data_IF_046432621709
#
_entry.id   IF_046432621709
#
_cell.length_a   1.000
_cell.length_b   1.000
_cell.length_c   1.000
_cell.angle_alpha   90.00
_cell.angle_beta   90.00
_cell.angle_gamma   90.00
#
_symmetry.space_group_name_H-M   'P 1'
#
loop_
_entity.id
_entity.type
_entity.pdbx_description
1 polymer ?
#
# COMPACT_ATOMS: atom_id res chain seq x y z
N UNK A 1 -15.12 9.13 -8.63
CA UNK A 1 -16.10 9.23 -8.06
C UNK A 1 -16.58 11.07 -7.68
N UNK A 2 -16.17 11.52 -7.04
CA UNK A 2 -16.23 13.01 -6.08
C UNK A 2 -15.89 13.87 -7.56
N UNK A 3 -14.78 13.75 -7.94
CA UNK A 3 -14.63 14.87 -9.32
C UNK A 3 -15.76 14.59 -10.45
N UNK A 4 -16.45 13.54 -10.46
CA UNK A 4 -17.37 13.62 -11.22
C UNK A 4 -18.85 13.90 -10.53
N UNK A 5 -18.75 14.02 -10.13
CA UNK A 5 -19.41 14.83 -8.92
C UNK A 5 -19.76 15.71 -8.22
N UNK A 6 -19.57 16.95 -8.30
CA UNK A 6 -19.05 18.49 -7.56
C UNK A 6 -20.02 18.70 -6.47
N UNK A 7 -19.05 19.17 -5.46
CA UNK A 7 -20.35 19.28 -3.85
C UNK A 7 -20.89 17.99 -3.39
N UNK A 8 -20.51 16.87 -3.76
CA UNK A 8 -20.89 15.90 -2.95
C UNK A 8 -19.62 15.04 -2.15
N UNK A 9 -20.04 14.14 -1.04
CA UNK A 9 -18.94 13.85 -0.48
C UNK A 9 -18.97 12.63 -1.00
N UNK A 10 -17.95 11.70 -0.91
CA UNK A 10 -17.73 10.09 -1.52
C UNK A 10 -17.31 9.48 -0.28
N UNK A 11 -17.72 8.69 0.63
CA UNK A 11 -17.05 7.76 1.26
C UNK A 11 -16.46 6.38 0.98
N UNK A 12 -15.52 6.45 1.08
CA UNK A 12 -14.48 5.27 0.73
C UNK A 12 -14.77 4.64 2.03
N UNK A 13 -14.79 3.20 1.69
CA UNK A 13 -14.39 2.31 2.66
C UNK A 13 -14.00 0.83 2.24
N UNK A 14 -12.89 -0.01 3.01
CA UNK A 14 -12.45 -0.51 2.82
C UNK A 14 -12.41 -1.41 4.05
N UNK A 15 -12.80 -2.68 3.39
CA UNK A 15 -12.91 -3.78 4.85
C UNK A 15 -12.52 -5.29 4.16
N UNK A 16 -11.57 -5.76 5.34
CA UNK A 16 -10.75 -7.09 4.93
C UNK A 16 -10.65 -7.78 5.93
N UNK A 17 -11.65 -8.53 5.54
CA UNK A 17 -11.43 -10.22 6.45
C UNK A 17 -10.25 -11.21 6.24
N UNK A 18 -9.11 -11.27 6.38
CA UNK A 18 -8.38 -11.83 6.04
C UNK A 18 -7.98 -12.77 6.76
N UNK A 19 -8.53 -13.18 7.96
CA UNK A 19 -8.51 -14.47 8.57
C UNK A 19 -9.59 -15.11 7.98
N UNK A 20 -10.26 -15.07 7.57
CA UNK A 20 -11.02 -15.80 6.71
C UNK A 20 -10.78 -16.79 5.43
N UNK A 21 -9.06 -16.27 5.19
CA UNK A 21 -8.29 -17.31 4.28
C UNK A 21 -7.33 -18.01 4.41
N UNK A 22 -7.44 -18.48 6.45
CA UNK A 22 -6.56 -19.12 6.75
C UNK A 22 -7.04 -20.53 6.31
N UNK A 23 -6.38 -21.30 6.08
CA UNK A 23 -6.03 -22.73 5.50
C UNK A 23 -5.18 -23.63 6.63
N UNK A 24 -6.22 -23.95 7.51
CA UNK A 24 -5.10 -25.02 8.42
C UNK A 24 -5.13 -26.45 8.00
N UNK A 25 -6.40 -26.80 7.02
CA UNK A 25 -6.21 -28.09 6.24
C UNK A 25 -4.64 -28.03 5.38
N UNK A 26 -3.99 -27.07 5.12
CA UNK A 26 -2.78 -26.67 4.01
C UNK A 26 -1.79 -26.37 4.89
N UNK A 27 -0.91 -26.86 5.17
CA UNK A 27 0.33 -26.04 6.18
C UNK A 27 1.85 -25.83 4.90
N UNK A 28 1.54 -25.41 3.86
CA UNK A 28 2.56 -24.85 3.68
C UNK A 28 3.25 -23.99 4.01
N UNK A 29 4.47 -23.19 3.54
CA UNK A 29 4.91 -22.71 4.40
C UNK A 29 4.27 -21.15 3.89
N UNK A 30 4.19 -21.25 2.15
CA UNK A 30 3.26 -19.48 2.24
C UNK A 30 1.93 -19.15 3.07
N UNK A 31 1.21 -20.57 3.57
CA UNK A 31 0.22 -20.22 4.74
C UNK A 31 0.36 -20.68 5.39
N UNK A 32 1.41 -21.08 6.34
CA UNK A 32 2.12 -20.36 7.52
C UNK A 32 2.36 -19.13 7.98
N UNK A 33 3.32 -18.68 6.85
CA UNK A 33 3.44 -17.04 7.12
C UNK A 33 2.37 -16.30 6.72
N UNK A 34 1.20 -16.75 5.95
CA UNK A 34 0.29 -15.56 5.73
C UNK A 34 -0.98 -15.52 6.96
N UNK A 35 -0.56 -17.20 7.49
CA UNK A 35 -1.36 -16.84 9.00
C UNK A 35 -0.87 -16.10 9.71
N UNK A 36 0.45 -15.95 10.20
CA UNK A 36 0.86 -14.72 11.22
C UNK A 36 1.13 -13.86 10.92
N UNK A 37 1.27 -13.57 9.76
CA UNK A 37 1.46 -12.29 9.04
C UNK A 37 0.11 -11.00 8.81
N UNK A 38 -1.04 -11.87 7.98
CA UNK A 38 -2.87 -11.04 8.16
C UNK A 38 -3.52 -11.01 9.03
N UNK A 39 -4.16 -9.88 9.05
CA UNK A 39 -4.92 -9.63 10.14
C UNK A 39 -6.50 -9.10 9.69
N UNK A 40 -7.44 -8.84 10.18
CA UNK A 40 -8.58 -8.05 9.73
C UNK A 40 -8.54 -7.06 9.79
N UNK A 41 -9.38 -5.90 8.93
CA UNK A 41 -8.79 -4.65 9.23
C UNK A 41 -9.80 -3.90 8.23
N UNK A 42 -10.44 -2.49 8.93
CA UNK A 42 -11.39 -1.67 8.04
C UNK A 42 -10.98 -0.30 8.60
N UNK A 43 -11.08 0.40 7.16
CA UNK A 43 -10.44 1.82 6.98
C UNK A 43 -11.70 2.83 5.83
N UNK A 44 -11.85 4.00 6.69
CA UNK A 44 -12.55 4.99 5.59
C UNK A 44 -12.17 6.13 5.41
N UNK A 45 -12.21 6.65 4.59
CA UNK A 45 -11.81 8.37 4.28
C UNK A 45 -13.19 8.79 3.42
N UNK A 46 -13.30 10.41 3.55
CA UNK A 46 -14.34 11.02 2.69
C UNK A 46 -13.35 11.78 1.76
N UNK A 47 -13.59 11.57 0.48
CA UNK A 47 -13.28 12.39 -0.72
C UNK A 47 -14.25 13.42 -1.40
N UNK A 48 -13.77 14.52 -1.79
CA UNK A 48 -14.46 15.34 -2.02
C UNK A 48 -13.72 16.00 -3.22
N UNK A 49 -13.88 17.00 -4.19
CA UNK A 49 -13.75 17.35 -5.17
C UNK A 49 -13.84 18.90 -5.21
N UNK A 50 -14.06 19.84 -3.99
CA UNK A 50 -13.98 21.46 -3.09
C UNK A 50 -12.86 21.62 -3.25
N UNK A 51 -12.26 23.20 -3.41
CA UNK A 51 -11.32 23.27 -2.73
C UNK A 51 -11.81 23.29 -0.83
N UNK A 52 -10.70 23.74 0.22
CA UNK A 52 -10.90 23.91 1.32
C UNK A 52 -11.15 23.01 2.28
N UNK A 53 -10.87 21.85 2.26
CA UNK A 53 -10.42 20.83 2.72
C UNK A 53 -9.54 20.84 3.65
N UNK A 54 -9.14 20.31 5.38
CA UNK A 54 -8.25 19.98 6.62
C UNK A 54 -7.43 18.76 6.26
N UNK A 55 -7.79 17.80 5.12
CA UNK A 55 -6.98 16.69 4.75
C UNK A 55 -5.70 16.88 3.53
N UNK A 56 -5.41 16.09 3.04
CA UNK A 56 -4.44 16.36 1.61
C UNK A 56 -5.24 16.25 0.16
N UNK A 57 -4.95 17.17 -0.53
CA UNK A 57 -5.40 16.96 -1.69
C UNK A 57 -4.60 15.80 -2.63
N UNK A 58 -5.81 15.31 -3.33
CA UNK A 58 -4.61 14.25 -4.27
C UNK A 58 -4.17 14.92 -5.44
N UNK A 59 -3.08 14.90 -5.81
CA UNK A 59 -2.33 15.50 -6.67
C UNK A 59 -2.46 14.77 -8.29
N UNK A 60 -2.04 12.99 -7.94
CA UNK A 60 -1.90 12.36 -9.16
C UNK A 60 -2.45 10.73 -8.31
N UNK A 61 -2.20 10.13 -9.49
CA UNK A 61 -2.47 8.93 -9.11
C UNK A 61 -1.93 7.91 -10.22
N UNK A 62 -1.43 6.72 -9.86
CA UNK A 62 -0.76 6.27 -11.27
C UNK A 62 -0.39 4.75 -11.25
N UNK A 63 -0.99 3.37 -11.90
CA UNK A 63 -0.23 1.98 -11.23
C UNK A 63 0.96 1.95 -12.77
N UNK A 64 1.39 0.85 -12.62
CA UNK A 64 2.77 0.01 -12.99
C UNK A 64 2.33 -1.23 -12.95
N UNK A 65 1.88 -2.41 -13.94
CA UNK A 65 1.90 -3.58 -13.60
C UNK A 65 3.15 -4.69 -14.60
N UNK A 66 3.48 -5.58 -14.23
CA UNK A 66 4.90 -6.28 -14.60
C UNK A 66 3.93 -7.33 -15.41
N UNK A 67 4.17 -7.61 -16.48
CA UNK A 67 3.81 -9.34 -17.64
C UNK A 67 4.98 -9.99 -16.49
N UNK A 68 4.31 -11.10 -16.98
CA UNK A 68 4.93 -12.43 -16.48
C UNK A 68 5.15 -12.54 -14.90
N UNK A 69 4.33 -12.28 -14.20
CA UNK A 69 4.72 -11.99 -12.67
C UNK A 69 3.11 -12.60 -11.77
N UNK A 70 2.08 -13.00 -12.14
CA UNK A 70 1.26 -14.11 -11.47
C UNK A 70 1.56 -14.95 -10.70
N UNK A 71 2.84 -15.64 -10.63
CA UNK A 71 2.84 -16.79 -9.37
C UNK A 71 4.16 -16.20 -8.74
N UNK A 72 3.98 -14.56 -8.78
CA UNK A 72 4.97 -13.89 -7.51
C UNK A 72 3.95 -13.89 -6.47
N UNK A 73 2.75 -13.27 -6.25
CA UNK A 73 1.92 -13.03 -5.15
C UNK A 73 0.34 -12.97 -5.95
N UNK A 74 -0.57 -13.55 -5.31
CA UNK A 74 -2.40 -13.95 -5.86
C UNK A 74 -2.57 -15.07 -4.87
N UNK A 75 -3.89 -14.99 -5.41
CA UNK A 75 -4.57 -16.39 -4.63
C UNK A 75 -5.16 -17.55 -5.54
N UNK A 76 -4.55 -18.72 -5.31
CA UNK A 76 -5.13 -20.21 -5.43
C UNK A 76 -6.36 -20.31 -4.90
N UNK A 77 -7.71 -19.63 -5.97
CA UNK A 77 -8.92 -20.78 -5.41
C UNK A 77 -9.57 -22.05 -5.74
N UNK A 78 -10.06 -22.96 -4.32
CA UNK A 78 -9.93 -23.89 -4.35
C UNK A 78 -11.42 -24.43 -3.60
N UNK A 79 -12.11 -25.39 -3.72
CA UNK A 79 -13.45 -25.70 -2.87
C UNK A 79 -13.34 -25.15 -0.80
N UNK A 80 -12.28 -25.41 -0.82
CA UNK A 80 -12.05 -25.19 0.66
C UNK A 80 -11.83 -23.71 0.93
N UNK A 81 -11.74 -22.82 0.09
CA UNK A 81 -11.41 -21.62 0.46
C UNK A 81 -10.10 -20.82 -0.79
N UNK A 82 -9.74 -19.22 -0.51
CA UNK A 82 -8.43 -19.02 -0.82
C UNK A 82 -7.08 -19.62 -0.13
N UNK A 83 -6.16 -20.10 -1.06
CA UNK A 83 -4.98 -20.43 -0.78
C UNK A 83 -4.65 -19.10 -1.61
N UNK A 84 -3.17 -19.12 -0.43
CA UNK A 84 -2.45 -18.22 -1.07
C UNK A 84 -1.28 -17.82 -1.81
N UNK A 85 -0.84 -17.79 -2.95
CA UNK A 85 0.49 -17.63 -3.66
C UNK A 85 1.74 -16.41 -3.62
N UNK A 86 2.12 -16.96 -2.44
CA UNK A 86 3.19 -15.44 -2.20
C UNK A 86 4.71 -15.99 -1.79
N UNK A 87 5.48 -15.73 -3.20
CA UNK A 87 6.75 -16.14 -3.27
C UNK A 87 7.57 -15.42 -2.81
N UNK A 88 8.67 -16.46 -2.12
CA UNK A 88 9.77 -15.78 -1.55
C UNK A 88 10.40 -14.81 -2.29
N UNK A 89 10.61 -14.64 -3.64
CA UNK A 89 11.06 -13.61 -4.78
C UNK A 89 10.42 -12.20 -4.94
N UNK A 90 8.96 -11.87 -3.74
CA UNK A 90 8.83 -10.53 -3.42
C UNK A 90 9.63 -9.31 -3.33
N UNK A 91 10.25 -9.78 -2.08
CA UNK A 91 11.28 -8.72 -1.54
C UNK A 91 12.48 -8.00 -2.51
N UNK A 92 13.40 -9.40 -2.86
CA UNK A 92 14.08 -8.67 -3.97
C UNK A 92 13.28 -8.09 -5.14
N UNK A 93 12.33 -8.91 -5.67
CA UNK A 93 11.89 -8.23 -6.93
C UNK A 93 11.24 -6.69 -6.83
N UNK A 94 10.44 -6.22 -5.50
CA UNK A 94 10.47 -4.90 -4.63
C UNK A 94 11.34 -4.20 -5.19
N UNK A 95 12.65 -4.84 -4.50
CA UNK A 95 14.09 -3.95 -4.40
C UNK A 95 14.23 -4.18 -5.88
N UNK A 96 14.29 -4.69 -7.18
CA UNK A 96 14.65 -4.93 -8.09
C UNK A 96 13.97 -3.09 -8.88
N UNK A 97 12.55 -3.64 -8.55
CA UNK A 97 11.85 -3.00 -9.77
C UNK A 97 10.65 -1.90 -9.36
N UNK A 98 10.87 -1.70 -8.14
CA UNK A 98 9.87 -0.67 -7.27
C UNK A 98 10.60 0.66 -7.94
N UNK A 99 11.62 1.34 -7.76
CA UNK A 99 12.15 2.71 -8.07
C UNK A 99 12.04 3.19 -9.58
N UNK A 100 12.24 2.14 -10.40
CA UNK A 100 11.55 2.80 -12.03
C UNK A 100 10.28 3.11 -12.02
N UNK A 101 9.86 2.33 -11.68
CA UNK A 101 8.17 2.16 -11.84
C UNK A 101 7.46 3.36 -11.07
N UNK A 102 8.30 3.45 -9.94
CA UNK A 102 7.55 5.27 -9.09
C UNK A 102 8.24 6.05 -10.11
N UNK A 103 9.06 6.04 -10.13
CA UNK A 103 9.76 7.32 -11.18
C UNK A 103 9.22 7.67 -12.28
N UNK A 104 8.61 6.98 -12.80
CA UNK A 104 7.88 6.36 -14.35
C UNK A 104 6.34 6.83 -14.09
N UNK A 105 6.07 6.49 -12.50
CA UNK A 105 4.62 6.95 -12.15
C UNK A 105 4.67 8.98 -12.04
N UNK A 106 5.52 9.16 -11.07
CA UNK A 106 6.02 10.68 -11.07
C UNK A 106 5.98 11.31 -11.81
N UNK A 107 7.14 11.20 -13.41
CA UNK A 107 7.19 11.39 -14.11
C UNK A 107 6.28 12.04 -15.02
N UNK A 108 5.23 11.17 -15.17
CA UNK A 108 4.04 11.43 -15.63
C UNK A 108 3.13 12.89 -14.94
N UNK A 109 3.20 12.82 -13.90
CA UNK A 109 2.80 14.54 -13.51
C UNK A 109 3.99 15.49 -13.49
N UNK A 110 4.57 15.51 -13.74
CA UNK A 110 6.44 16.38 -13.72
C UNK A 110 7.04 16.27 -12.61
N UNK A 111 6.57 15.39 -11.81
CA UNK A 111 7.43 15.33 -10.16
C UNK A 111 8.44 14.27 -10.23
N UNK A 112 9.54 14.38 -9.15
CA UNK A 112 10.38 13.63 -9.27
C UNK A 112 10.74 12.77 -7.98
N UNK A 113 11.59 11.92 -7.46
CA UNK A 113 11.80 11.98 -5.98
C UNK A 113 12.17 12.56 -4.83
N UNK A 114 12.68 13.55 -5.31
CA UNK A 114 13.10 14.91 -4.76
C UNK A 114 12.22 15.60 -4.21
N UNK A 115 11.13 16.01 -5.23
CA UNK A 115 9.89 16.22 -4.65
C UNK A 115 8.77 15.86 -3.77
N UNK A 116 9.25 14.62 -3.23
CA UNK A 116 8.27 13.65 -2.24
C UNK A 116 9.12 14.12 -0.83
N UNK A 117 8.59 14.48 0.27
CA UNK A 117 9.06 14.61 1.75
C UNK A 117 8.71 13.12 1.84
N UNK A 118 7.50 12.43 1.92
CA UNK A 118 7.55 11.03 2.86
C UNK A 118 6.99 10.35 1.53
N UNK A 119 7.33 8.56 1.99
CA UNK A 119 6.57 7.74 1.46
C UNK A 119 6.23 6.92 1.95
N UNK A 120 4.55 7.12 2.25
CA UNK A 120 3.79 6.49 3.18
C UNK A 120 3.71 5.29 2.13
N UNK A 121 4.41 3.78 2.87
CA UNK A 121 4.34 2.23 2.14
C UNK A 121 3.24 1.56 2.73
N UNK A 122 2.84 1.19 1.62
CA UNK A 122 2.06 -0.24 2.49
C UNK A 122 2.82 -1.52 2.93
N UNK A 123 2.47 -1.62 4.01
CA UNK A 123 3.42 -2.96 4.82
C UNK A 123 3.11 -3.60 4.89
N UNK A 124 3.39 -4.43 3.59
CA UNK A 124 3.18 -6.28 3.36
C UNK A 124 3.83 -6.93 4.07
N UNK A 125 4.49 -6.49 5.01
CA UNK A 125 5.47 -7.21 5.73
C UNK A 125 7.40 -6.82 6.13
N UNK A 126 7.59 -7.39 7.27
CA UNK A 126 8.82 -6.75 7.94
C UNK A 126 9.64 -6.73 6.43
N UNK A 127 10.29 -7.78 5.63
CA UNK A 127 11.36 -7.92 4.80
C UNK A 127 11.01 -6.78 3.57
N UNK A 128 9.49 -6.69 3.41
CA UNK A 128 8.81 -5.54 2.41
C UNK A 128 9.15 -4.43 2.63
N UNK A 129 8.68 -3.84 3.85
CA UNK A 129 9.55 -2.27 4.34
C UNK A 129 11.16 -2.28 4.51
N UNK A 130 11.70 -3.49 5.01
CA UNK A 130 13.27 -2.88 4.31
C UNK A 130 13.37 -3.35 2.76
N UNK A 131 13.11 -4.08 2.22
CA UNK A 131 13.62 -3.75 0.52
C UNK A 131 13.14 -2.75 0.01
N UNK A 132 11.81 -2.36 0.53
CA UNK A 132 11.64 -0.62 -0.22
C UNK A 132 12.30 0.50 0.19
N UNK A 133 13.09 0.17 1.73
CA UNK A 133 13.72 1.33 2.37
C UNK A 133 15.00 1.37 1.19
N UNK A 134 15.55 -0.08 1.04
CA UNK A 134 16.40 -0.09 0.22
C UNK A 134 16.31 0.40 -1.41
N UNK A 135 15.38 0.14 -2.01
CA UNK A 135 15.18 0.41 -3.19
C UNK A 135 14.64 2.15 -3.37
N UNK A 136 13.90 2.52 -2.27
CA UNK A 136 13.89 3.98 -2.77
C UNK A 136 15.19 5.09 -2.34
N UNK A 137 16.11 3.94 -1.51
CA UNK A 137 17.08 4.94 -1.04
C UNK A 137 16.98 5.58 0.35
N UNK A 138 16.54 5.20 0.83
CA UNK A 138 15.48 5.66 2.22
C UNK A 138 17.01 5.63 3.28
N UNK A 139 16.79 6.32 4.57
CA UNK A 139 17.06 6.44 5.69
C UNK A 139 16.30 4.88 6.11
N UNK A 140 17.71 3.81 6.87
CA UNK A 140 17.01 2.54 7.15
C UNK A 140 16.53 2.67 8.31
N UNK A 141 14.76 2.21 8.64
CA UNK A 141 14.02 2.89 9.75
C UNK A 141 13.24 3.85 9.49
N UNK A 142 13.29 4.74 8.23
CA UNK A 142 12.15 5.71 8.26
C UNK A 142 11.06 5.41 8.31
N UNK A 143 10.74 4.51 7.86
CA UNK A 143 9.46 3.62 7.61
C UNK A 143 8.95 3.17 9.24
N UNK A 144 9.18 4.02 9.68
CA UNK A 144 8.73 3.61 11.27
C UNK A 144 7.16 3.52 11.74
N UNK A 145 6.03 4.51 10.89
CA UNK A 145 4.76 3.95 10.90
C UNK A 145 4.28 3.08 10.32
N UNK A 146 4.96 2.34 8.87
CA UNK A 146 4.64 1.29 8.60
C UNK A 146 4.61 0.25 9.50
N UNK A 147 6.08 0.06 10.39
CA UNK A 147 6.73 -1.23 11.26
C UNK A 147 5.67 -1.19 12.27
N UNK A 148 5.19 0.14 12.96
CA UNK A 148 4.22 0.28 13.89
C UNK A 148 2.76 -0.35 13.19
N UNK A 149 2.53 0.09 12.65
CA UNK A 149 1.45 -0.44 12.16
C UNK A 149 1.54 -2.07 11.96
N UNK A 150 2.71 -2.22 11.33
CA UNK A 150 2.09 -3.64 10.92
C UNK A 150 2.54 -4.61 12.55
N UNK A 151 3.24 -4.22 13.47
CA UNK A 151 3.13 -4.75 14.92
C UNK A 151 2.22 -4.67 15.68
N UNK A 152 0.82 -3.47 15.17
CA UNK A 152 0.06 -3.04 16.53
C UNK A 152 -1.15 -3.95 15.57
N UNK A 153 -1.30 -4.19 14.23
CA UNK A 153 -2.30 -5.03 13.42
C UNK A 153 -1.84 -5.82 12.07
N UNK A 154 -0.72 -6.26 12.08
CA UNK A 154 -0.43 -6.88 11.04
C UNK A 154 -0.87 -6.49 10.14
N UNK A 155 -0.34 -7.77 8.54
CA UNK A 155 -0.84 -7.04 7.04
C UNK A 155 -2.91 -7.03 7.43
N UNK A 156 -3.12 -6.17 7.49
CA UNK A 156 -5.04 -5.92 7.18
C UNK A 156 -5.37 -6.19 5.43
N UNK A 157 -4.41 -6.75 4.73
CA UNK A 157 -4.05 -5.77 2.77
C UNK A 157 -4.74 -4.39 2.90
N UNK A 158 -5.63 -4.29 2.01
CA UNK A 158 -5.82 -3.12 1.36
C UNK A 158 -5.85 -1.50 3.10
N UNK A 159 -6.75 -1.84 3.76
CA UNK A 159 -6.72 -1.09 4.55
C UNK A 159 -5.35 -0.92 5.56
N UNK A 160 -4.46 -1.03 5.41
CA UNK A 160 -3.43 -1.03 6.39
C UNK A 160 -2.53 -0.13 5.37
N UNK A 161 -2.33 0.54 4.20
CA UNK A 161 -2.16 1.90 3.82
C UNK A 161 -2.96 2.75 4.36
N UNK A 162 -4.13 3.07 4.37
CA UNK A 162 -4.98 4.08 5.03
C UNK A 162 -4.28 3.78 6.66
N UNK A 163 -4.10 3.01 7.06
CA UNK A 163 -3.77 3.05 8.76
C UNK A 163 -2.06 3.88 8.55
N UNK A 164 -1.57 3.69 7.74
CA UNK A 164 -0.18 4.34 7.99
C UNK A 164 -0.38 5.57 7.42
N UNK A 165 -1.21 6.35 6.67
CA UNK A 165 -1.91 7.56 6.10
C UNK A 165 -2.30 8.02 7.78
N UNK A 166 -2.86 7.37 8.31
CA UNK A 166 -4.13 8.20 9.68
C UNK A 166 -3.40 8.55 10.70
N UNK A 167 -2.16 7.58 10.89
CA UNK A 167 -0.96 8.58 11.64
C UNK A 167 -0.16 9.51 11.34
N UNK A 168 0.46 9.39 10.02
CA UNK A 168 0.69 10.39 9.47
C UNK A 168 -0.08 12.06 9.42
N UNK A 169 -0.90 11.94 9.18
CA UNK A 169 -2.19 12.84 9.37
C UNK A 169 -2.35 13.57 10.68
N UNK A 170 -2.04 12.67 11.66
CA UNK A 170 -2.07 12.45 12.99
C UNK A 170 -1.15 13.65 13.41
N UNK A 171 0.06 12.82 12.99
CA UNK A 171 1.23 13.71 13.71
C UNK A 171 1.77 15.00 12.53
N UNK A 172 0.74 15.54 11.40
CA UNK A 172 0.89 16.41 10.94
C UNK A 172 1.70 16.22 9.32
N UNK A 173 0.76 15.92 8.23
CA UNK A 173 1.39 15.43 7.28
C UNK A 173 2.16 16.07 6.09
N UNK A 174 3.28 15.64 6.06
CA UNK A 174 4.66 16.16 5.22
C UNK A 174 3.94 16.75 4.04
N UNK A 175 4.80 18.10 3.64
CA UNK A 175 3.88 18.94 2.47
C UNK A 175 3.79 17.72 1.14
N UNK A 176 4.40 17.22 0.67
CA UNK A 176 3.94 16.00 -0.05
C UNK A 176 4.55 14.23 0.17
N UNK A 177 3.74 13.77 0.48
CA UNK A 177 3.02 12.43 1.08
C UNK A 177 3.02 11.19 -0.13
N UNK A 178 4.11 10.44 -0.58
CA UNK A 178 3.49 9.55 -1.51
C UNK A 178 2.92 8.53 -1.07
N UNK A 179 1.79 7.64 -1.24
CA UNK A 179 1.03 6.85 -0.61
C UNK A 179 1.36 5.47 -1.79
N UNK A 180 1.87 4.83 -1.36
CA UNK A 180 2.46 3.35 -2.34
C UNK A 180 1.57 1.83 -1.50
N UNK A 181 1.35 1.28 -3.02
CA UNK A 181 0.99 -0.27 -2.66
C UNK A 181 1.50 -1.13 -3.44
N UNK A 182 2.05 -2.31 -3.07
CA UNK A 182 1.88 -3.15 -4.02
C UNK A 182 0.98 -4.85 -3.93
N UNK A 183 0.76 -5.44 -5.04
CA UNK A 183 -0.37 -6.10 -4.55
C UNK A 183 -0.59 -7.71 -6.24
N UNK A 184 -1.19 -8.44 -5.95
CA UNK A 184 -1.30 -9.07 -6.75
C UNK A 184 -1.09 -8.54 -8.40
N UNK A 185 -0.73 -8.97 -9.41
CA UNK A 185 -0.64 -8.72 -10.51
C UNK A 185 1.19 -8.96 -11.36
N UNK A 186 2.10 -8.99 -10.71
CA UNK A 186 2.36 -7.95 -9.81
C UNK A 186 2.21 -6.34 -9.93
N UNK A 187 1.53 -6.02 -9.12
CA UNK A 187 1.37 -4.32 -9.38
C UNK A 187 2.15 -3.46 -8.31
N UNK A 188 2.57 -2.06 -8.43
CA UNK A 188 2.55 -0.55 -7.82
C UNK A 188 1.81 0.09 -8.44
N UNK A 189 1.13 0.70 -7.26
CA UNK A 189 0.40 1.70 -6.83
C UNK A 189 1.00 2.86 -6.17
N UNK A 190 0.82 4.02 -6.47
CA UNK A 190 0.84 5.31 -5.84
C UNK A 190 -0.16 6.19 -6.51
N UNK A 191 -0.07 6.98 -4.75
CA UNK A 191 -1.10 8.40 -4.82
C UNK A 191 -0.08 9.75 -4.35
N UNK A 192 0.22 10.82 -5.18
CA UNK A 192 1.01 11.49 -4.19
C UNK A 192 -0.44 12.39 -3.61
N UNK A 193 -0.09 12.84 -2.48
CA UNK A 193 -0.84 13.40 -1.59
C UNK A 193 -0.48 15.05 -1.09
N UNK A 194 -0.47 16.01 -1.39
CA UNK A 194 -0.56 17.33 -0.88
C UNK A 194 -1.35 17.92 0.38
N UNK A 195 -0.24 17.81 1.23
CA UNK A 195 -1.35 18.86 2.88
C UNK A 195 -1.75 19.76 2.10
N UNK A 196 -3.32 20.08 2.20
CA UNK A 196 -4.09 21.31 2.13
C UNK A 196 -3.39 22.48 3.04
N UNK A 197 -3.37 23.47 2.39
CA UNK A 197 -2.83 25.06 3.69
C UNK A 197 -3.88 25.35 4.45
#
# INVERSE_FOLDING_TARGET
>A
LAQARPGTNVLLVVIELCTLASRPDSLTKANIVATALFGDGAAACVLRADEGGDGAAIEMSGQHTWPDTLDIMGWKIDPQGFGVIFDRDIPPFAQQHIAPAIAGILGRAGLAFEDVDRFACHPGGSKVITALELALSLEQGSLDHERAVLADYGNMSAPTALFVLERLMHEGLPSRTLLTAMGPGFTASCVSLKRAA
#
